data_IF_864808146960
#
_entry.id   IF_864808146960
#
_cell.length_a   1.000
_cell.length_b   1.000
_cell.length_c   1.000
_cell.angle_alpha   90.00
_cell.angle_beta   90.00
_cell.angle_gamma   90.00
#
_symmetry.space_group_name_H-M   'P 1'
#
loop_
_entity.id
_entity.type
_entity.pdbx_description
1 polymer ?
#
# COMPACT_ATOMS: atom_id res chain seq x y z
N UNK A 1 -10.89 12.58 -2.76
CA UNK A 1 -9.31 13.02 -2.28
C UNK A 1 -8.69 11.89 -2.08
N UNK A 2 -7.64 11.13 -2.05
CA UNK A 2 -7.30 10.18 -1.61
C UNK A 2 -7.33 9.86 -0.29
N UNK A 3 -7.56 10.47 0.47
CA UNK A 3 -8.02 9.89 2.41
C UNK A 3 -9.12 9.89 2.67
N UNK A 4 -10.33 10.94 1.82
CA UNK A 4 -11.58 11.08 1.80
C UNK A 4 -12.30 9.38 1.98
N UNK A 5 -12.09 8.71 1.37
CA UNK A 5 -12.97 7.63 0.77
C UNK A 5 -11.68 6.33 1.64
N UNK A 6 -10.82 6.47 2.54
CA UNK A 6 -10.87 5.80 3.07
C UNK A 6 -10.90 5.15 4.27
N UNK A 7 -10.49 3.94 4.85
CA UNK A 7 -11.18 3.84 6.26
C UNK A 7 -10.10 4.50 7.35
N UNK A 8 -8.89 5.59 6.60
CA UNK A 8 -8.70 6.50 7.47
C UNK A 8 -7.58 5.79 8.38
N UNK A 9 -6.76 4.50 7.92
CA UNK A 9 -5.47 3.80 8.55
C UNK A 9 -3.94 4.80 8.99
N UNK A 10 -3.92 5.43 9.85
CA UNK A 10 -2.27 6.42 9.59
C UNK A 10 -1.38 5.14 10.60
N UNK A 11 -0.64 4.64 9.67
CA UNK A 11 0.49 4.12 10.50
C UNK A 11 1.55 4.95 11.13
N UNK A 12 2.04 5.03 12.14
CA UNK A 12 3.21 5.91 12.92
C UNK A 12 4.21 4.90 12.99
N UNK A 13 5.28 4.72 11.83
CA UNK A 13 6.47 3.51 11.98
C UNK A 13 7.42 4.08 10.62
N UNK A 14 8.59 4.21 10.41
CA UNK A 14 9.73 3.94 9.18
C UNK A 14 9.75 2.52 8.67
N UNK A 15 9.01 1.48 9.35
CA UNK A 15 9.26 -0.07 8.88
C UNK A 15 8.23 0.01 7.15
N UNK A 16 7.50 0.67 6.96
CA UNK A 16 6.49 0.78 5.72
C UNK A 16 5.92 2.05 5.65
N UNK A 17 5.13 1.90 4.60
CA UNK A 17 4.20 2.92 3.83
C UNK A 17 5.13 4.52 3.58
N UNK A 18 6.30 4.27 3.36
CA UNK A 18 7.25 5.38 2.08
C UNK A 18 8.34 5.23 3.26
N UNK A 19 9.67 6.09 2.65
CA UNK A 19 10.58 6.18 3.01
C UNK A 19 11.07 7.43 3.64
N UNK A 20 9.95 8.00 3.67
CA UNK A 20 10.67 9.78 4.30
C UNK A 20 11.59 10.35 5.33
N UNK A 21 11.71 8.91 5.94
CA UNK A 21 13.03 8.80 7.03
C UNK A 21 14.48 8.90 6.32
N UNK A 22 14.27 8.37 4.94
CA UNK A 22 15.69 8.77 4.47
C UNK A 22 16.13 10.23 3.60
N UNK A 23 15.14 11.08 3.82
CA UNK A 23 15.27 12.53 4.07
C UNK A 23 15.47 13.73 5.20
N UNK A 24 14.72 12.86 5.80
CA UNK A 24 14.38 13.78 7.51
C UNK A 24 15.07 13.27 8.54
N UNK A 25 15.60 11.83 8.43
CA UNK A 25 15.95 10.93 9.36
C UNK A 25 14.99 10.50 10.33
N UNK A 26 14.95 9.04 11.03
CA UNK A 26 14.21 8.16 11.31
C UNK A 26 13.31 8.94 12.56
N UNK A 27 14.03 9.73 13.54
CA UNK A 27 13.56 9.87 14.21
C UNK A 27 12.65 11.63 14.06
N UNK A 28 13.15 12.35 13.21
CA UNK A 28 12.31 13.54 12.59
C UNK A 28 10.81 13.11 12.10
N UNK A 29 11.05 11.87 11.10
CA UNK A 29 10.05 11.31 10.31
C UNK A 29 9.10 10.69 11.16
N UNK A 30 8.85 10.06 12.39
CA UNK A 30 8.10 9.69 13.41
C UNK A 30 7.30 10.41 14.25
N UNK A 31 8.23 11.88 14.65
CA UNK A 31 7.86 13.15 15.09
C UNK A 31 6.94 13.91 13.88
N UNK A 32 7.03 13.86 12.87
CA UNK A 32 6.28 14.81 12.15
C UNK A 32 4.73 13.42 11.67
N UNK A 33 4.94 12.24 11.64
CA UNK A 33 3.83 11.76 11.84
C UNK A 33 3.06 11.75 12.98
N UNK A 34 3.34 12.12 14.37
CA UNK A 34 2.66 11.98 15.60
C UNK A 34 2.21 13.24 15.32
N UNK A 35 3.02 14.24 14.96
CA UNK A 35 2.29 15.60 14.73
C UNK A 35 0.88 15.69 13.88
N UNK A 36 0.88 14.60 12.51
CA UNK A 36 -0.01 14.52 12.16
C UNK A 36 -1.28 13.93 13.04
N UNK A 37 -0.75 12.65 13.60
CA UNK A 37 -1.91 12.03 14.29
C UNK A 37 -2.46 12.92 15.71
N UNK A 38 -1.76 14.26 16.44
CA UNK A 38 -2.03 15.50 16.69
C UNK A 38 -3.56 15.93 15.84
N UNK A 39 -2.53 16.39 15.40
CA UNK A 39 -3.99 16.94 14.16
C UNK A 39 -5.33 16.44 13.93
N UNK A 40 -4.71 14.94 13.84
CA UNK A 40 -6.55 14.06 13.57
C UNK A 40 -7.12 14.33 14.86
N UNK A 41 -6.58 14.06 16.08
CA UNK A 41 -7.36 14.05 17.08
C UNK A 41 -7.97 15.18 17.80
N UNK A 42 -7.66 16.28 17.59
CA UNK A 42 -7.74 17.96 17.45
C UNK A 42 -8.69 18.10 16.40
N UNK A 43 -9.07 17.62 15.33
CA UNK A 43 -9.96 17.55 14.12
C UNK A 43 -11.31 16.73 14.62
N UNK A 44 -11.42 15.76 15.72
CA UNK A 44 -12.33 14.86 15.77
C UNK A 44 -11.89 13.78 16.22
N UNK A 45 -10.85 13.34 16.17
CA UNK A 45 -10.29 11.86 16.34
C UNK A 45 -10.19 11.59 17.52
N UNK A 46 -10.29 12.08 18.58
CA UNK A 46 -10.22 11.96 19.98
C UNK A 46 -10.42 10.80 20.49
N UNK A 47 -11.76 10.05 19.92
CA UNK A 47 -12.25 8.52 20.51
C UNK A 47 -11.63 7.79 19.71
N UNK A 48 -10.35 7.85 18.56
CA UNK A 48 -10.40 6.45 17.77
C UNK A 48 -9.30 5.88 18.56
N UNK A 49 -8.73 4.61 18.83
CA UNK A 49 -8.19 3.57 19.87
C UNK A 49 -6.49 4.23 19.01
N UNK A 50 -5.74 4.27 19.13
CA UNK A 50 -4.45 4.05 18.71
C UNK A 50 -4.10 1.90 18.87
N UNK A 51 -3.80 1.68 17.94
CA UNK A 51 -3.46 0.11 18.27
C UNK A 51 -2.18 0.08 18.23
N UNK A 52 -1.42 -1.15 18.51
CA UNK A 52 -0.12 -1.55 18.21
C UNK A 52 0.13 -2.74 17.26
N UNK A 53 0.52 -2.98 16.52
CA UNK A 53 1.07 -4.13 15.60
C UNK A 53 2.20 -4.85 16.32
N UNK A 54 2.77 -4.53 17.46
CA UNK A 54 3.70 -4.79 18.23
C UNK A 54 3.18 -6.07 19.65
N UNK A 55 3.54 -7.07 19.29
CA UNK A 55 3.70 -8.65 20.61
C UNK A 55 4.86 -8.69 21.07
N UNK A 56 5.38 -9.04 22.54
CA UNK A 56 6.54 -9.44 22.68
C UNK A 56 6.57 -11.35 22.00
N UNK A 57 5.61 -11.55 23.13
CA UNK A 57 5.25 -13.15 22.61
C UNK A 57 5.36 -13.51 20.75
N UNK A 58 4.69 -12.86 19.94
CA UNK A 58 4.27 -13.00 18.50
C UNK A 58 5.39 -12.97 17.86
N UNK A 59 6.04 -11.75 18.42
CA UNK A 59 7.77 -10.90 18.16
C UNK A 59 8.90 -12.40 18.16
N UNK A 60 8.94 -12.87 19.58
CA UNK A 60 9.57 -13.89 20.36
C UNK A 60 9.84 -14.99 19.32
N UNK A 61 8.01 -15.42 19.13
CA UNK A 61 7.91 -16.53 18.29
C UNK A 61 8.14 -16.71 16.84
N UNK A 62 7.70 -15.65 15.82
CA UNK A 62 8.40 -15.38 15.06
C UNK A 62 9.87 -15.49 14.33
N UNK A 63 10.86 -14.61 15.47
CA UNK A 63 12.04 -14.82 15.26
C UNK A 63 12.69 -15.94 15.44
N UNK A 64 12.12 -17.31 15.79
CA UNK A 64 12.50 -18.19 16.01
C UNK A 64 12.84 -19.42 14.58
N UNK A 65 11.57 -19.06 13.89
CA UNK A 65 11.65 -18.88 12.24
C UNK A 65 12.30 -18.31 11.04
N UNK A 66 13.02 -17.16 11.57
CA UNK A 66 13.45 -15.91 10.64
C UNK A 66 12.35 -15.36 10.20
N UNK A 67 10.92 -15.05 10.95
CA UNK A 67 10.06 -14.54 10.78
C UNK A 67 10.45 -13.16 11.55
N UNK A 68 9.92 -11.94 10.62
CA UNK A 68 9.68 -10.73 11.56
C UNK A 68 8.84 -9.79 11.39
N UNK A 69 8.35 -9.95 12.66
CA UNK A 69 6.84 -8.95 13.04
C UNK A 69 7.81 -7.63 12.60
N UNK A 70 7.03 -7.11 12.03
CA UNK A 70 7.28 -5.03 11.99
C UNK A 70 6.43 -4.45 12.92
N UNK A 71 6.95 -3.53 14.02
CA UNK A 71 7.09 -2.63 15.09
C UNK A 71 5.76 -1.86 14.08
N UNK A 72 4.54 -1.10 14.65
CA UNK A 72 4.17 0.15 13.81
C UNK A 72 3.47 0.58 15.25
N UNK A 73 2.57 1.77 15.15
CA UNK A 73 0.98 2.69 15.74
C UNK A 73 -0.15 2.66 14.68
N UNK A 74 -0.76 2.17 14.93
CA UNK A 74 -1.51 2.51 13.89
C UNK A 74 -3.25 3.08 14.85
N UNK A 75 -3.37 4.26 13.47
CA UNK A 75 -4.79 4.94 14.24
C UNK A 75 -5.60 4.43 13.27
N UNK A 76 -6.61 4.13 13.11
CA UNK A 76 -7.47 3.39 12.65
C UNK A 76 -8.82 4.34 13.20
N UNK A 77 -9.41 4.89 12.12
CA UNK A 77 -10.45 6.12 12.13
C UNK A 77 -11.65 5.76 11.94
N UNK A 78 -11.50 4.98 10.65
CA UNK A 78 -12.56 4.66 10.00
C UNK A 78 -13.31 5.53 9.00
N UNK A 79 -13.62 5.08 8.16
CA UNK A 79 -14.26 6.14 6.93
C UNK A 79 -15.18 7.25 7.48
N UNK A 80 -15.85 7.08 8.02
CA UNK A 80 -17.29 8.07 8.30
C UNK A 80 -16.38 9.23 9.42
N UNK A 81 -15.45 8.69 10.36
CA UNK A 81 -14.60 9.80 11.09
C UNK A 81 -13.64 10.51 10.38
N UNK A 82 -12.79 9.79 9.62
CA UNK A 82 -11.87 10.41 8.51
C UNK A 82 -12.66 11.33 7.54
N UNK A 83 -13.89 11.58 7.34
CA UNK A 83 -14.25 12.20 6.31
C UNK A 83 -15.03 13.24 7.05
N UNK A 84 -15.37 13.17 8.85
CA UNK A 84 -15.57 14.03 9.23
C UNK A 84 -14.29 14.77 9.71
N UNK A 85 -13.18 14.41 10.28
CA UNK A 85 -12.30 14.91 10.21
C UNK A 85 -11.00 16.09 9.22
N UNK A 86 -11.70 15.60 7.87
CA UNK A 86 -11.32 16.13 6.28
C UNK A 86 -12.22 17.42 6.67
N UNK A 87 -13.77 17.20 6.90
CA UNK A 87 -14.36 18.41 6.75
C UNK A 87 -13.78 19.43 7.98
N UNK A 88 -13.60 18.87 8.86
CA UNK A 88 -13.21 19.93 9.71
C UNK A 88 -11.74 20.50 9.60
N UNK A 89 -10.92 20.28 8.90
CA UNK A 89 -9.99 21.03 8.64
C UNK A 89 -10.05 21.83 7.30
N UNK A 90 -10.87 21.10 6.61
CA UNK A 90 -11.48 22.53 5.31
C UNK A 90 -11.80 23.62 6.00
N UNK A 91 -13.02 23.22 6.87
CA UNK A 91 -13.54 24.40 7.66
C UNK A 91 -12.50 25.17 8.48
N UNK A 92 -11.25 24.46 8.89
CA UNK A 92 -10.39 25.82 9.59
C UNK A 92 -9.64 26.81 8.73
N UNK A 93 -9.11 25.36 7.51
CA UNK A 93 -8.62 26.03 6.54
C UNK A 93 -8.96 27.33 5.41
N UNK A 94 -10.65 26.95 4.97
CA UNK A 94 -11.18 27.64 4.29
C UNK A 94 -11.53 29.16 4.22
N UNK A 95 -11.15 29.93 4.88
CA UNK A 95 -10.98 31.24 5.46
C UNK A 95 -9.50 32.05 5.35
N UNK A 96 -8.22 31.09 5.35
CA UNK A 96 -7.33 31.56 5.50
C UNK A 96 -6.36 31.50 4.07
N UNK A 97 -7.16 30.70 3.27
CA UNK A 97 -6.12 30.18 1.99
C UNK A 97 -7.40 29.78 1.34
N UNK A 98 -6.81 30.76 -0.37
CA UNK A 98 -7.52 30.10 -1.60
C UNK A 98 -7.72 28.77 -2.07
N UNK A 99 -8.85 28.63 -1.81
CA UNK A 99 -9.19 27.19 -1.88
C UNK A 99 -9.81 26.93 -3.67
N UNK A 100 -9.68 26.48 -4.66
CA UNK A 100 -10.26 26.24 -5.96
C UNK A 100 -11.30 24.99 -6.08
N UNK A 101 -11.81 24.30 -6.11
CA UNK A 101 -12.77 23.58 -6.48
C UNK A 101 -13.47 23.30 -7.99
N UNK A 102 -13.47 21.87 -8.56
CA UNK A 102 -14.08 21.84 -9.77
C UNK A 102 -12.75 22.68 -10.84
N UNK A 103 -11.64 22.58 -9.91
CA UNK A 103 -10.63 23.23 -11.32
C UNK A 103 -9.57 22.65 -11.34
N UNK A 104 -9.29 22.06 -12.69
CA UNK A 104 -8.14 21.14 -13.12
C UNK A 104 -7.12 21.47 -13.37
N UNK A 105 -6.00 21.74 -12.65
CA UNK A 105 -4.25 22.15 -13.13
C UNK A 105 -3.85 21.03 -14.16
N UNK A 106 -4.24 21.86 -15.66
CA UNK A 106 -3.37 21.37 -17.08
C UNK A 106 -1.87 21.26 -16.88
N UNK A 107 -1.32 22.02 -16.45
CA UNK A 107 0.15 22.20 -16.22
C UNK A 107 1.32 23.33 -16.05
N UNK A 108 2.18 23.20 -15.40
CA UNK A 108 3.19 24.07 -14.65
C UNK A 108 4.26 24.60 -15.90
N UNK A 109 4.20 25.39 -15.82
CA UNK A 109 5.60 25.95 -16.87
C UNK A 109 5.79 27.48 -15.93
N UNK A 110 7.41 28.08 -16.53
CA UNK A 110 8.59 28.36 -16.31
C UNK A 110 9.52 27.82 -15.57
N UNK A 111 10.34 28.29 -14.37
CA UNK A 111 11.73 28.36 -14.14
C UNK A 111 12.10 28.67 -12.42
N UNK A 112 13.24 28.67 -12.14
CA UNK A 112 13.51 28.53 -10.52
C UNK A 112 12.66 29.23 -10.03
N UNK A 113 12.36 29.12 -9.00
CA UNK A 113 11.59 30.02 -8.23
C UNK A 113 10.33 31.47 -9.00
N UNK A 114 10.16 30.95 -10.40
CA UNK A 114 8.89 31.72 -10.86
C UNK A 114 8.46 30.58 -11.95
N UNK A 115 6.77 30.36 -11.55
CA UNK A 115 6.55 29.37 -11.96
C UNK A 115 4.89 30.01 -12.80
N UNK A 116 4.16 29.57 -13.82
CA UNK A 116 2.89 29.42 -14.02
C UNK A 116 2.29 28.32 -13.94
N UNK A 117 1.09 28.17 -13.04
CA UNK A 117 0.53 26.87 -12.93
C UNK A 117 -1.14 27.26 -14.09
N UNK A 118 -1.20 26.28 -14.97
CA UNK A 118 -2.08 26.45 -15.49
C UNK A 118 -3.29 25.54 -15.60
N UNK A 119 -4.66 26.02 -15.34
CA UNK A 119 -5.62 25.63 -15.03
C UNK A 119 -6.48 25.26 -16.19
N UNK A 120 -7.85 24.58 -16.09
CA UNK A 120 -9.15 24.84 -17.04
C UNK A 120 -9.62 26.37 -17.00
N UNK A 121 -9.65 27.24 -16.36
CA UNK A 121 -10.27 28.13 -15.88
C UNK A 121 -9.27 29.41 -15.67
N UNK A 122 -8.12 29.51 -15.18
CA UNK A 122 -7.10 30.33 -14.95
C UNK A 122 -5.90 30.03 -14.74
N UNK A 123 -4.88 31.07 -14.95
CA UNK A 123 -3.45 31.07 -14.51
C UNK A 123 -3.04 31.87 -13.14
N UNK A 124 -2.29 31.00 -12.73
CA UNK A 124 -1.12 31.51 -11.16
C UNK A 124 0.08 31.49 -11.18
N UNK A 125 0.27 32.66 -11.07
CA UNK A 125 1.73 32.88 -10.90
C UNK A 125 2.38 32.71 -9.23
N UNK A 126 3.36 32.31 -9.11
CA UNK A 126 4.12 31.77 -7.65
C UNK A 126 5.49 30.99 -7.91
N UNK A 127 6.26 31.51 -6.32
CA UNK A 127 7.46 31.44 -6.45
C UNK A 127 8.08 29.90 -6.07
N UNK A 128 6.78 29.25 -5.48
CA UNK A 128 6.91 27.77 -4.86
C UNK A 128 5.79 27.07 -5.38
N UNK A 129 5.81 26.04 -6.53
CA UNK A 129 4.72 25.54 -6.36
C UNK A 129 4.84 23.53 -5.98
N UNK A 130 4.16 23.04 -5.41
CA UNK A 130 3.82 22.17 -4.50
C UNK A 130 2.69 21.12 -5.17
N UNK A 131 3.19 19.80 -5.82
CA UNK A 131 2.44 18.89 -6.74
C UNK A 131 2.23 17.62 -5.50
N UNK A 132 0.85 17.50 -5.46
CA UNK A 132 0.54 16.44 -4.30
C UNK A 132 -1.18 15.59 -4.97
N UNK A 133 -0.53 15.24 -6.31
CA UNK A 133 -1.76 15.00 -6.88
C UNK A 133 -2.30 13.14 -6.75
N UNK A 134 -1.53 12.61 -5.73
CA UNK A 134 -1.21 11.55 -4.97
C UNK A 134 -0.93 10.66 -6.17
N UNK A 135 -1.48 8.91 -5.96
CA UNK A 135 -1.31 8.05 -6.96
C UNK A 135 -1.98 7.92 -8.65
N UNK A 136 -2.87 8.65 -8.93
CA UNK A 136 -4.04 8.98 -9.81
C UNK A 136 -3.06 9.82 -10.52
N UNK A 137 -2.70 10.73 -9.90
CA UNK A 137 -1.70 11.40 -10.91
C UNK A 137 -0.65 11.63 -11.27
N UNK A 138 -0.05 9.78 -10.78
CA UNK A 138 1.86 9.79 -11.80
C UNK A 138 1.77 9.86 -13.05
N UNK A 139 0.65 9.84 -14.05
CA UNK A 139 0.99 9.77 -15.55
C UNK A 139 1.65 11.58 -15.48
N UNK A 140 0.85 12.31 -15.35
CA UNK A 140 0.92 13.35 -15.15
C UNK A 140 1.69 14.41 -14.34
N UNK A 141 2.54 13.72 -13.07
CA UNK A 141 3.26 14.23 -12.38
C UNK A 141 4.68 13.67 -13.48
N UNK A 142 4.49 12.30 -13.96
CA UNK A 142 5.53 12.06 -15.01
C UNK A 142 6.07 13.01 -16.16
N UNK A 143 4.88 13.82 -16.50
CA UNK A 143 4.79 14.61 -17.81
C UNK A 143 5.68 16.00 -17.16
N UNK A 144 5.06 17.05 -15.89
CA UNK A 144 6.09 17.86 -15.17
C UNK A 144 6.98 17.62 -15.34
N UNK A 145 7.53 16.23 -14.56
CA UNK A 145 9.32 15.64 -14.46
C UNK A 145 9.91 16.13 -15.91
N UNK A 146 9.25 15.26 -17.19
CA UNK A 146 9.94 15.60 -18.44
C UNK A 146 9.86 17.02 -18.77
N UNK A 147 9.14 17.05 -18.66
CA UNK A 147 8.93 18.87 -18.82
C UNK A 147 10.12 19.97 -18.36
N UNK A 148 10.23 19.80 -17.10
CA UNK A 148 11.39 20.43 -16.60
C UNK A 148 12.66 19.43 -16.08
N UNK A 149 12.87 18.62 -17.22
CA UNK A 149 14.17 17.75 -16.64
C UNK A 149 14.42 17.08 -15.62
N UNK A 150 13.17 16.98 -14.61
CA UNK A 150 13.38 15.89 -13.17
C UNK A 150 13.86 14.79 -13.43
N UNK A 151 14.83 14.48 -13.10
CA UNK A 151 15.20 12.67 -13.13
C UNK A 151 14.09 11.94 -12.23
N UNK A 152 13.84 10.82 -12.88
CA UNK A 152 12.82 10.19 -11.90
C UNK A 152 13.25 8.22 -11.70
N UNK A 153 13.11 7.94 -11.07
CA UNK A 153 13.70 6.18 -10.97
C UNK A 153 12.26 5.44 -10.81
N UNK A 154 12.60 4.09 -11.42
CA UNK A 154 11.65 2.74 -11.14
C UNK A 154 11.71 2.75 -9.84
N UNK A 155 10.47 2.92 -9.34
CA UNK A 155 9.84 2.04 -7.98
C UNK A 155 9.97 0.68 -7.97
N UNK A 156 9.82 0.27 -6.97
CA UNK A 156 9.00 -1.63 -6.74
C UNK A 156 7.55 -1.95 -7.09
N UNK A 157 7.60 -3.03 -7.60
CA UNK A 157 6.48 -3.37 -7.33
C UNK A 157 6.79 -4.79 -6.72
N UNK A 158 5.31 -5.17 -5.95
CA UNK A 158 4.83 -5.95 -4.97
C UNK A 158 3.77 -7.19 -5.85
N UNK A 159 4.74 -8.03 -6.17
CA UNK A 159 3.29 -9.43 -6.58
C UNK A 159 3.47 -10.78 -5.83
N UNK A 160 1.67 -10.70 -5.38
CA UNK A 160 1.81 -12.07 -5.42
C UNK A 160 0.28 -12.40 -5.29
N UNK A 161 -0.22 -13.19 -4.15
CA UNK A 161 -1.11 -14.19 -4.00
C UNK A 161 -2.06 -13.23 -2.58
N UNK A 162 -3.49 -13.32 -3.00
CA UNK A 162 -4.25 -12.98 -1.40
C UNK A 162 -4.26 -14.55 -0.94
N UNK A 163 -4.22 -15.14 0.21
CA UNK A 163 -4.19 -16.22 1.00
C UNK A 163 -5.39 -16.20 1.75
N UNK A 164 -6.84 -17.27 1.72
CA UNK A 164 -7.27 -17.32 2.66
C UNK A 164 -7.51 -18.66 3.21
N UNK A 165 -7.60 -18.60 4.77
CA UNK A 165 -7.58 -19.74 5.47
C UNK A 165 -8.80 -19.51 6.53
N UNK A 166 -9.01 -20.32 7.11
CA UNK A 166 -10.18 -20.52 8.66
C UNK A 166 -9.61 -19.87 9.60
N UNK A 167 -10.15 -18.64 10.10
CA UNK A 167 -9.85 -17.78 11.01
C UNK A 167 -9.35 -18.44 12.33
N UNK A 168 -9.36 -19.34 12.77
CA UNK A 168 -9.06 -20.36 13.86
C UNK A 168 -7.61 -20.36 13.56
N UNK A 169 -6.87 -20.47 12.35
CA UNK A 169 -5.72 -20.58 12.20
C UNK A 169 -4.73 -19.73 12.76
N UNK A 170 -5.27 -18.13 12.71
CA UNK A 170 -4.30 -17.08 12.53
C UNK A 170 -4.83 -16.05 14.07
N UNK A 171 -5.84 -16.68 14.18
CA UNK A 171 -6.53 -16.14 15.63
C UNK A 171 -5.99 -15.89 16.46
N UNK A 172 -4.92 -16.36 17.21
CA UNK A 172 -4.05 -16.10 18.49
C UNK A 172 -2.60 -15.32 18.16
N UNK A 173 -2.54 -14.85 16.96
CA UNK A 173 -1.87 -13.88 16.22
C UNK A 173 -2.89 -12.61 16.25
N UNK A 174 -4.29 -12.93 15.40
CA UNK A 174 -4.97 -11.63 15.10
C UNK A 174 -5.24 -11.30 15.91
N UNK A 175 -5.70 -12.16 17.39
CA UNK A 175 -6.20 -11.04 18.85
C UNK A 175 -5.63 -10.53 19.32
N UNK A 176 -4.16 -10.12 19.06
CA UNK A 176 -3.44 -9.70 19.98
C UNK A 176 -2.29 -8.44 19.35
N UNK A 177 -2.56 -8.68 17.74
CA UNK A 177 -1.76 -7.82 17.02
C UNK A 177 -2.45 -7.20 15.99
N UNK A 178 -3.19 -5.76 16.10
CA UNK A 178 -3.53 -5.83 14.68
C UNK A 178 -2.80 -5.46 13.38
N UNK A 179 -3.76 -5.69 12.65
CA UNK A 179 -2.79 -6.26 11.29
C UNK A 179 -1.30 -6.16 10.83
N UNK A 180 -1.19 -7.86 11.23
CA UNK A 180 0.10 -8.23 11.22
C UNK A 180 0.82 -8.29 10.36
N UNK A 181 2.15 -7.56 10.02
CA UNK A 181 3.09 -6.94 9.25
C UNK A 181 3.94 -8.49 9.38
N UNK A 182 3.99 -9.35 8.75
CA UNK A 182 5.40 -10.21 8.99
C UNK A 182 6.22 -10.31 8.07
N UNK A 183 7.92 -10.18 8.01
CA UNK A 183 8.39 -10.11 6.56
C UNK A 183 9.23 -11.69 6.94
N UNK A 184 9.31 -12.05 5.39
CA UNK A 184 10.53 -12.94 5.58
C UNK A 184 11.54 -13.21 4.59
N UNK A 185 12.30 -13.49 4.84
CA UNK A 185 13.82 -13.36 4.13
C UNK A 185 13.62 -14.88 3.43
N UNK A 186 13.28 -15.02 2.11
CA UNK A 186 13.48 -16.68 1.38
C UNK A 186 14.86 -17.19 1.51
N UNK A 187 15.25 -18.55 2.08
CA UNK A 187 16.51 -19.47 1.95
C UNK A 187 17.16 -19.00 0.90
N UNK A 188 16.04 -19.59 -0.37
CA UNK A 188 16.27 -20.06 -1.90
C UNK A 188 16.96 -18.77 -2.63
N UNK A 189 16.53 -17.41 -2.84
CA UNK A 189 16.71 -16.31 -3.28
C UNK A 189 16.99 -15.38 -2.79
N UNK A 190 16.35 -15.02 -1.32
CA UNK A 190 17.14 -14.29 -0.62
C UNK A 190 16.04 -12.76 -0.59
N UNK A 191 15.23 -12.92 -1.11
CA UNK A 191 14.03 -12.21 -2.02
C UNK A 191 13.07 -11.52 -0.41
N UNK A 192 12.41 -10.30 -0.33
CA UNK A 192 12.07 -10.63 0.84
C UNK A 192 10.23 -10.51 0.52
N UNK A 193 9.36 -11.38 1.36
CA UNK A 193 7.95 -11.62 1.29
C UNK A 193 7.49 -11.18 2.49
N UNK A 194 6.59 -10.91 2.33
CA UNK A 194 5.42 -10.12 3.44
C UNK A 194 4.14 -10.28 3.31
N UNK A 195 3.42 -10.64 4.55
CA UNK A 195 2.10 -10.61 4.98
C UNK A 195 1.65 -9.00 4.42
N UNK A 196 0.56 -8.68 4.01
CA UNK A 196 -0.12 -7.25 3.76
C UNK A 196 -1.58 -7.52 3.85
N UNK A 197 -2.22 -6.33 4.50
CA UNK A 197 -3.73 -6.30 4.97
C UNK A 197 -4.43 -7.63 5.02
N UNK A 198 -4.12 -7.58 5.98
CA UNK A 198 -4.73 -8.71 6.98
C UNK A 198 -6.23 -8.54 7.49
N UNK A 199 -7.45 -9.21 7.12
CA UNK A 199 -8.83 -9.26 7.47
C UNK A 199 -8.99 -10.61 8.00
N UNK A 200 -8.95 -10.22 9.47
CA UNK A 200 -9.91 -11.67 10.10
C UNK A 200 -11.14 -10.76 10.25
N UNK A 201 -11.70 -12.21 9.73
CA UNK A 201 -12.91 -13.06 9.46
C UNK A 201 -13.97 -12.01 8.27
N UNK A 202 -12.63 -11.78 7.62
CA UNK A 202 -13.28 -10.82 6.26
C UNK A 202 -13.33 -11.85 5.17
N UNK A 203 -14.15 -11.01 4.13
CA UNK A 203 -13.67 -11.79 2.65
C UNK A 203 -12.82 -11.01 1.86
N UNK A 204 -12.40 -12.16 0.42
CA UNK A 204 -12.04 -11.90 -0.83
C UNK A 204 -12.28 -11.26 -1.37
N UNK A 205 -12.18 -10.11 -1.85
CA UNK A 205 -12.88 -9.12 -2.51
C UNK A 205 -12.11 -9.20 -4.41
N UNK A 206 -12.46 -8.58 -5.06
CA UNK A 206 -11.81 -8.03 -6.58
C UNK A 206 -11.78 -6.21 -6.46
N UNK A 207 -10.62 -6.28 -6.94
CA UNK A 207 -10.06 -4.62 -7.28
C UNK A 207 -10.10 -3.87 -8.60
N UNK A 208 -10.98 -3.55 -9.60
CA UNK A 208 -10.82 -2.95 -11.22
C UNK A 208 -10.25 -1.39 -11.40
N UNK A 209 -8.90 -1.61 -11.68
CA UNK A 209 -8.07 -0.38 -12.05
C UNK A 209 -7.93 -0.23 -13.48
N UNK A 210 -8.48 0.29 -13.96
CA UNK A 210 -8.76 0.48 -15.60
C UNK A 210 -8.84 -0.95 -16.59
N UNK A 211 -9.59 -1.67 -16.42
CA UNK A 211 -9.87 -3.03 -16.94
C UNK A 211 -9.23 -3.91 -16.58
N UNK A 212 -8.21 -3.46 -15.58
CA UNK A 212 -7.51 -5.00 -14.99
C UNK A 212 -7.94 -5.46 -13.47
N UNK A 213 -8.22 -6.45 -13.29
CA UNK A 213 -9.01 -7.25 -12.29
C UNK A 213 -7.60 -7.82 -11.56
N UNK A 214 -7.76 -7.40 -10.02
CA UNK A 214 -6.89 -8.12 -9.00
C UNK A 214 -7.59 -7.96 -8.46
N UNK A 215 -6.96 -9.09 -7.51
CA UNK A 215 -7.53 -9.75 -5.71
C UNK A 215 -7.02 -8.65 -4.47
N UNK A 216 -7.90 -8.72 -3.93
CA UNK A 216 -7.92 -7.47 -2.63
C UNK A 216 -8.79 -8.42 -1.31
N UNK A 217 -8.32 -7.70 -0.33
CA UNK A 217 -9.29 -8.32 0.96
C UNK A 217 -10.00 -7.44 1.80
N UNK A 218 -11.49 -7.48 1.93
CA UNK A 218 -12.22 -6.53 2.94
C UNK A 218 -12.19 -7.28 4.35
N UNK A 219 -12.19 -6.24 5.47
CA UNK A 219 -13.30 -6.36 6.53
C UNK A 219 -14.18 -6.08 7.19
N UNK A 220 -15.36 -6.72 7.78
CA UNK A 220 -16.22 -5.64 8.82
C UNK A 220 -16.42 -5.78 9.45
N UNK A 221 -16.63 -4.06 9.85
CA UNK A 221 -16.81 -3.56 11.50
C UNK A 221 -17.84 -4.47 11.98
N UNK A 222 -18.84 -4.50 11.11
CA UNK A 222 -19.76 -5.10 12.05
C UNK A 222 -19.82 -6.37 12.05
N UNK A 223 -20.09 -7.48 13.11
CA UNK A 223 -19.83 -8.69 13.32
C UNK A 223 -20.66 -9.73 13.19
N UNK A 224 -21.88 -9.18 12.49
CA UNK A 224 -22.88 -9.80 11.69
C UNK A 224 -23.16 -9.86 10.42
N UNK A 225 -21.57 -9.35 9.66
CA UNK A 225 -21.31 -9.71 8.46
C UNK A 225 -20.00 -10.33 8.24
N UNK A 226 -19.28 -10.98 9.21
CA UNK A 226 -17.85 -11.33 9.38
C UNK A 226 -18.32 -12.75 9.03
N UNK A 227 -17.04 -13.37 8.29
CA UNK A 227 -17.21 -14.65 7.57
C UNK A 227 -16.10 -15.46 8.72
N UNK A 228 -16.04 -17.19 8.26
CA UNK A 228 -15.55 -17.68 9.09
C UNK A 228 -13.81 -17.53 9.14
N UNK A 229 -13.43 -17.13 7.87
CA UNK A 229 -11.95 -17.18 7.02
C UNK A 229 -11.38 -15.65 7.79
N UNK A 230 -9.73 -16.00 7.62
CA UNK A 230 -9.62 -14.86 7.58
C UNK A 230 -8.91 -14.99 6.08
N UNK A 231 -7.96 -13.57 5.75
CA UNK A 231 -7.60 -13.54 4.29
C UNK A 231 -6.28 -12.37 4.63
N UNK A 232 -5.31 -12.57 3.92
CA UNK A 232 -3.86 -11.46 3.54
C UNK A 232 -3.29 -12.29 2.18
N UNK A 233 -2.92 -10.95 1.85
CA UNK A 233 -1.56 -10.82 0.52
C UNK A 233 -0.06 -11.30 1.21
N UNK A 234 0.28 -12.08 0.73
CA UNK A 234 1.47 -12.53 0.39
C UNK A 234 1.90 -12.07 -0.71
N UNK A 235 3.07 -10.92 -0.38
CA UNK A 235 3.22 -10.41 -1.65
C UNK A 235 5.30 -10.19 -1.73
N UNK A 236 5.35 -9.96 -2.78
CA UNK A 236 7.18 -10.67 -2.44
C UNK A 236 7.51 -9.19 -3.50
N UNK A 237 8.72 -8.38 -3.00
CA UNK A 237 9.05 -7.17 -3.43
C UNK A 237 9.65 -7.46 -4.73
N UNK A 238 9.65 -7.00 -5.75
CA UNK A 238 10.82 -6.40 -7.05
C UNK A 238 10.91 -5.53 -7.14
N UNK A 239 12.20 -5.06 -7.40
CA UNK A 239 13.38 -3.94 -7.46
C UNK A 239 13.62 -4.57 -8.98
N UNK A 240 13.96 -3.15 -10.10
CA UNK A 240 14.32 -3.90 -11.30
C UNK A 240 15.86 -2.58 -11.48
N UNK A 241 16.54 -3.34 -12.22
CA UNK A 241 17.81 -1.79 -12.36
C UNK A 241 17.96 -1.76 -14.13
N UNK A 242 18.65 -0.68 -14.29
CA UNK A 242 18.57 -0.46 -15.86
C UNK A 242 18.32 -1.25 -16.73
N UNK A 243 18.66 -1.74 -17.87
CA UNK A 243 17.43 -1.04 -18.39
C UNK A 243 15.81 -0.93 -18.45
N UNK A 244 15.45 -1.46 -17.58
CA UNK A 244 14.06 -1.87 -17.16
C UNK A 244 13.64 -0.60 -16.00
N UNK A 245 12.47 0.15 -17.00
CA UNK A 245 11.98 1.51 -16.36
C UNK A 245 10.69 1.29 -15.70
N UNK A 246 9.94 0.48 -15.89
CA UNK A 246 8.86 0.30 -15.75
C UNK A 246 8.21 -0.94 -14.87
N UNK A 247 8.51 -0.94 -13.40
CA UNK A 247 7.91 -1.79 -13.13
C UNK A 247 6.06 -1.94 -12.19
N UNK A 248 5.66 -0.81 -12.91
CA UNK A 248 4.44 -0.89 -13.09
C UNK A 248 3.43 -1.76 -14.58
N UNK A 249 4.13 -1.63 -15.30
CA UNK A 249 3.83 -2.43 -15.99
C UNK A 249 4.41 -3.81 -16.58
N UNK A 250 5.27 -3.80 -15.41
CA UNK A 250 5.56 -5.84 -15.37
C UNK A 250 4.13 -6.11 -14.39
N UNK A 251 4.31 -4.94 -13.59
CA UNK A 251 3.48 -5.86 -12.32
C UNK A 251 1.65 -5.83 -13.25
N UNK A 252 1.18 -4.98 -13.76
CA UNK A 252 0.22 -4.88 -15.09
C UNK A 252 -0.45 -6.19 -15.91
N UNK A 253 1.52 -6.48 -16.76
CA UNK A 253 1.17 -7.86 -17.12
C UNK A 253 0.33 -8.62 -16.90
N UNK A 254 1.62 -9.21 -15.70
CA UNK A 254 1.27 -10.54 -14.89
C UNK A 254 -0.19 -10.85 -14.67
N UNK A 255 -0.99 -9.56 -13.96
CA UNK A 255 -2.44 -8.95 -13.51
C UNK A 255 -3.40 -9.52 -15.08
N UNK A 256 -2.77 -9.13 -16.31
CA UNK A 256 -3.52 -9.18 -17.73
C UNK A 256 -3.56 -10.66 -18.20
N UNK A 257 -2.48 -11.62 -17.94
CA UNK A 257 -2.35 -12.96 -17.85
C UNK A 257 -2.86 -13.47 -16.69
N UNK A 258 -3.24 -12.74 -15.98
CA UNK A 258 -3.79 -13.71 -15.01
C UNK A 258 -5.45 -13.88 -15.18
N UNK A 259 -6.03 -12.12 -15.85
CA UNK A 259 -7.80 -12.24 -16.39
C UNK A 259 -8.01 -13.11 -17.63
N UNK A 260 -6.55 -13.39 -18.78
CA UNK A 260 -6.38 -13.89 -19.91
C UNK A 260 -6.77 -15.21 -19.93
N UNK A 261 -6.08 -16.01 -18.67
CA UNK A 261 -6.59 -16.78 -18.16
C UNK A 261 -7.67 -17.36 -17.42
N UNK A 262 -8.15 -16.57 -16.27
CA UNK A 262 -9.26 -17.18 -15.48
C UNK A 262 -10.44 -16.05 -16.09
N UNK A 263 -10.67 -15.09 -16.69
CA UNK A 263 -11.50 -14.15 -16.85
C UNK A 263 -11.60 -12.88 -16.30
N UNK A 264 -10.59 -13.27 -14.64
CA UNK A 264 -10.45 -12.38 -14.05
C UNK A 264 -9.58 -12.96 -13.00
N UNK A 265 -9.91 -13.06 -11.67
CA UNK A 265 -8.97 -14.24 -10.72
C UNK A 265 -8.99 -15.57 -10.66
N UNK A 266 -7.88 -15.95 -10.34
CA UNK A 266 -7.58 -17.83 -10.61
C UNK A 266 -7.65 -18.03 -9.38
N UNK A 267 -7.89 -19.01 -8.78
CA UNK A 267 -7.95 -19.68 -7.22
C UNK A 267 -7.13 -21.11 -7.79
N UNK A 268 -6.22 -21.39 -6.86
CA UNK A 268 -5.41 -22.51 -6.54
C UNK A 268 -5.78 -23.09 -5.07
N UNK A 269 -5.65 -24.44 -4.68
CA UNK A 269 -5.40 -24.78 -3.52
C UNK A 269 -4.11 -25.30 -3.51
N UNK A 270 -3.80 -24.88 -2.46
CA UNK A 270 -2.24 -24.83 -1.87
C UNK A 270 -1.24 -26.53 -2.26
N UNK A 271 -2.82 -27.15 -1.85
CA UNK A 271 -1.56 -28.83 -1.94
C UNK A 271 -1.45 -29.16 -3.99
N UNK A 272 -2.46 -28.67 -4.45
CA UNK A 272 -2.62 -28.80 -5.82
C UNK A 272 -1.20 -27.98 -6.05
N UNK A 273 -1.13 -26.47 -5.66
CA UNK A 273 0.26 -25.69 -6.54
C UNK A 273 1.44 -26.85 -6.34
N UNK A 274 1.90 -27.08 -4.65
CA UNK A 274 3.00 -28.10 -4.19
C UNK A 274 2.84 -28.93 -5.11
N UNK A 275 1.88 -29.63 -5.52
CA UNK A 275 1.84 -31.13 -6.63
C UNK A 275 2.22 -30.89 -7.94
N UNK A 276 2.30 -29.52 -7.64
CA UNK A 276 2.40 -28.73 -9.92
C UNK A 276 1.40 -29.40 -10.43
N UNK A 277 0.35 -29.34 -10.26
CA UNK A 277 -1.27 -29.17 -10.70
C UNK A 277 -2.14 -28.26 -10.44
N UNK A 278 -2.93 -28.17 -12.10
CA UNK A 278 -4.07 -26.79 -11.49
C UNK A 278 -5.01 -27.92 -10.74
N UNK A 279 -5.68 -26.29 -9.55
CA UNK A 279 -6.88 -26.79 -9.51
C UNK A 279 -8.04 -27.12 -10.54
N UNK A 280 -9.13 -27.77 -10.13
CA UNK A 280 -10.10 -28.16 -11.12
C UNK A 280 -11.28 -28.06 -10.40
N UNK A 281 -12.88 -27.49 -10.90
CA UNK A 281 -13.79 -28.01 -10.56
C UNK A 281 -13.79 -29.30 -9.21
N UNK A 282 -13.68 -30.02 -9.47
CA UNK A 282 -14.27 -31.07 -8.53
C UNK A 282 -13.54 -31.14 -7.47
N UNK A 283 -11.87 -30.93 -7.44
CA UNK A 283 -11.26 -29.77 -6.51
C UNK A 283 -11.38 -29.76 -5.45
N UNK A 284 -11.53 -27.87 -6.28
CA UNK A 284 -12.34 -27.29 -5.45
C UNK A 284 -13.38 -27.15 -4.66
N UNK A 285 -14.12 -27.94 -5.37
CA UNK A 285 -15.33 -28.38 -4.64
C UNK A 285 -15.61 -29.48 -3.35
N UNK A 286 -14.25 -29.91 -3.31
CA UNK A 286 -14.03 -30.78 -2.34
C UNK A 286 -13.08 -30.20 -0.66
N UNK A 287 -12.80 -28.44 -1.19
CA UNK A 287 -12.39 -28.16 0.30
C UNK A 287 -12.85 -27.94 0.70
N UNK A 288 -12.50 -27.71 2.16
CA UNK A 288 -12.86 -27.70 3.87
C UNK A 288 -13.69 -26.25 4.03
N UNK A 289 -12.80 -25.39 3.10
CA UNK A 289 -12.95 -24.13 3.31
C UNK A 289 -13.95 -23.66 2.23
N UNK A 290 -14.89 -22.97 2.94
CA UNK A 290 -15.62 -22.19 2.14
C UNK A 290 -15.63 -20.83 1.86
N UNK A 291 -14.98 -20.63 0.24
CA UNK A 291 -14.60 -19.67 -0.27
C UNK A 291 -15.28 -18.79 0.27
N UNK A 292 -14.78 -17.57 -0.20
CA UNK A 292 -15.44 -16.05 0.56
C UNK A 292 -15.34 -15.24 -1.30
N UNK A 293 -15.16 -15.67 -2.61
CA UNK A 293 -14.52 -15.11 -3.48
C UNK A 293 -15.01 -16.26 -4.48
N UNK A 294 -16.04 -16.05 -5.33
CA UNK A 294 -16.54 -17.27 -6.58
C UNK A 294 -14.95 -16.35 -7.64
N UNK A 295 -14.00 -17.12 -7.76
CA UNK A 295 -13.03 -17.66 -8.82
C UNK A 295 -12.81 -18.44 -9.81
N UNK A 296 -11.96 -18.27 -9.91
CA UNK A 296 -11.49 -19.70 -11.72
C UNK A 296 -11.05 -20.26 -10.95
N UNK A 297 -11.28 -21.87 -10.61
CA UNK A 297 -10.22 -22.80 -10.42
C UNK A 297 -8.97 -22.60 -11.14
N UNK A 298 -7.88 -22.91 -10.63
CA UNK A 298 -6.95 -22.70 -12.42
C UNK A 298 -5.29 -22.74 -11.92
N UNK A 299 -4.59 -22.98 -12.46
CA UNK A 299 -2.94 -23.00 -12.03
C UNK A 299 -1.91 -21.45 -12.09
N UNK A 300 -1.88 -21.00 -10.81
CA UNK A 300 -0.94 -19.79 -10.66
C UNK A 300 0.41 -20.12 -11.23
N UNK A 301 1.06 -21.23 -11.46
CA UNK A 301 2.28 -21.59 -11.93
C UNK A 301 2.49 -20.81 -13.51
N UNK A 302 1.38 -20.92 -14.17
CA UNK A 302 1.20 -20.01 -15.48
C UNK A 302 1.49 -18.71 -16.01
N UNK A 303 0.94 -17.90 -14.38
CA UNK A 303 0.55 -16.66 -14.16
C UNK A 303 1.81 -15.88 -13.79
N UNK A 304 2.21 -16.50 -12.02
CA UNK A 304 3.12 -15.75 -11.68
C UNK A 304 4.92 -16.53 -11.99
N UNK A 305 5.78 -15.96 -11.72
CA UNK A 305 6.83 -16.19 -12.12
C UNK A 305 7.73 -16.61 -11.50
N UNK A 306 8.03 -18.22 -11.47
CA UNK A 306 8.74 -19.52 -10.64
C UNK A 306 8.99 -19.04 -9.61
N UNK A 307 9.77 -17.40 -9.79
CA UNK A 307 10.89 -17.42 -8.83
C UNK A 307 10.03 -16.80 -7.40
N UNK A 308 9.15 -15.88 -8.05
CA UNK A 308 8.06 -15.36 -6.84
C UNK A 308 7.09 -16.62 -6.32
N UNK A 309 6.77 -17.56 -7.42
CA UNK A 309 5.91 -18.29 -6.45
C UNK A 309 6.86 -19.29 -5.37
N UNK A 310 7.57 -19.83 -5.64
CA UNK A 310 8.99 -20.12 -5.01
C UNK A 310 9.11 -19.38 -3.47
N UNK A 311 9.14 -18.20 -3.63
CA UNK A 311 9.13 -17.29 -2.36
C UNK A 311 7.95 -17.72 -1.66
N UNK A 312 6.47 -17.12 -2.46
CA UNK A 312 5.51 -17.71 -1.66
C UNK A 312 5.39 -19.03 -0.80
N UNK A 313 5.72 -20.14 -1.99
CA UNK A 313 5.51 -21.31 -0.94
C UNK A 313 6.70 -21.55 -0.29
N UNK A 314 7.66 -20.51 -0.18
CA UNK A 314 8.58 -20.76 0.91
C UNK A 314 8.10 -20.14 2.14
N UNK A 315 7.28 -18.99 2.34
CA UNK A 315 7.00 -17.81 3.45
C UNK A 315 5.52 -18.71 3.58
N UNK A 316 4.54 -19.32 3.03
CA UNK A 316 3.35 -20.48 3.65
C UNK A 316 4.08 -21.01 4.38
N UNK A 317 5.48 -21.90 3.87
CA UNK A 317 5.84 -23.20 5.09
C UNK A 317 6.30 -22.28 6.47
N UNK A 318 7.60 -21.13 6.28
CA UNK A 318 7.23 -20.18 7.87
C UNK A 318 6.53 -19.72 8.17
N UNK A 319 6.03 -19.15 7.82
CA UNK A 319 4.47 -19.38 8.68
C UNK A 319 3.59 -20.49 9.30
N UNK A 320 3.55 -21.06 8.72
CA UNK A 320 3.16 -22.41 9.30
C UNK A 320 4.13 -23.23 10.50
N UNK A 321 4.69 -22.65 10.69
CA UNK A 321 5.67 -22.32 12.08
C UNK A 321 4.87 -21.94 13.20
N UNK A 322 4.34 -20.46 13.11
CA UNK A 322 3.89 -20.22 14.32
C UNK A 322 2.56 -20.15 13.54
N UNK A 323 1.58 -20.68 12.68
CA UNK A 323 0.15 -20.46 12.59
C UNK A 323 0.12 -22.01 11.89
N UNK A 324 0.45 -23.00 12.28
CA UNK A 324 -0.13 -24.20 11.85
C UNK A 324 -1.36 -24.83 11.53
N UNK A 325 -1.34 -24.95 10.12
CA UNK A 325 -2.44 -25.08 9.72
C UNK A 325 -2.74 -24.16 8.55
N UNK A 326 -1.53 -22.96 7.96
CA UNK A 326 -1.54 -22.46 6.61
C UNK A 326 -0.79 -22.75 5.79
N UNK A 327 -0.05 -24.04 5.96
CA UNK A 327 0.42 -24.58 4.93
C UNK A 327 -0.91 -25.78 4.32
N UNK A 328 -1.83 -26.15 4.92
CA UNK A 328 -2.88 -27.22 4.88
C UNK A 328 -3.07 -27.24 3.71
N UNK A 329 -3.28 -28.28 2.42
CA UNK A 329 -3.51 -28.46 1.34
C UNK A 329 -4.68 -27.77 1.06
N UNK A 330 -5.93 -27.33 1.19
CA UNK A 330 -7.10 -26.85 0.80
C UNK A 330 -6.64 -25.03 1.30
N UNK A 331 -5.72 -24.48 1.93
CA UNK A 331 -5.61 -23.33 2.02
C UNK A 331 -5.55 -22.77 0.32
N UNK A 332 -6.50 -21.59 0.38
CA UNK A 332 -6.85 -20.91 -0.83
C UNK A 332 -5.99 -20.02 -0.93
N UNK A 333 -5.55 -20.10 -2.25
CA UNK A 333 -4.48 -18.75 -3.33
C UNK A 333 -5.21 -18.14 -4.27
N UNK A 334 -5.30 -17.01 -4.29
CA UNK A 334 -5.97 -15.93 -5.50
C UNK A 334 -4.82 -15.40 -5.81
N UNK A 335 -4.97 -15.15 -7.35
CA UNK A 335 -3.93 -14.64 -8.13
C UNK A 335 -4.89 -14.00 -9.35
N UNK A 336 -3.98 -12.60 -9.45
CA UNK A 336 -2.98 -12.01 -8.54
C UNK A 336 -3.43 -10.82 -8.06
N UNK A 337 -2.66 -10.54 -6.99
CA UNK A 337 -2.34 -9.21 -5.70
C UNK A 337 -1.50 -8.32 -6.48
N UNK A 338 -1.37 -7.30 -7.13
CA UNK A 338 -0.35 -6.06 -7.11
C UNK A 338 -0.23 -5.26 -6.67
N UNK A 339 0.74 -5.02 -5.95
CA UNK A 339 1.13 -3.57 -5.32
C UNK A 339 1.96 -2.43 -6.23
N UNK A 340 1.28 -1.51 -6.78
CA UNK A 340 1.61 -0.57 -7.58
C UNK A 340 2.16 0.89 -7.02
N UNK A 341 3.32 1.32 -7.31
CA UNK A 341 3.88 2.10 -6.83
C UNK A 341 4.23 3.16 -7.78
N UNK A 342 4.02 4.62 -7.66
CA UNK A 342 4.44 5.24 -8.46
C UNK A 342 6.36 5.61 -8.62
N UNK A 343 6.69 6.07 -9.72
CA UNK A 343 7.75 6.50 -9.98
C UNK A 343 8.46 7.29 -9.05
N UNK A 344 9.65 6.76 -8.28
CA UNK A 344 10.11 7.92 -7.17
C UNK A 344 10.53 8.86 -8.07
N UNK A 345 10.84 10.33 -7.82
CA UNK A 345 11.20 11.42 -7.92
C UNK A 345 11.62 11.54 -7.18
N UNK A 346 12.91 12.22 -8.32
CA UNK A 346 14.69 12.86 -7.65
C UNK A 346 14.21 13.94 -6.65
N UNK A 347 14.43 14.19 -5.39
CA UNK A 347 14.18 14.96 -4.96
C UNK A 347 15.60 15.18 -3.55
N UNK A 348 15.60 16.43 -3.40
CA UNK A 348 17.17 16.71 -2.25
C UNK A 348 16.29 16.15 -0.42
N UNK A 349 17.40 16.36 0.28
CA UNK A 349 16.76 16.44 1.85
C UNK A 349 15.93 17.39 2.38
N UNK A 350 15.04 18.12 1.41
CA UNK A 350 14.29 18.99 1.39
C UNK A 350 12.96 18.93 1.04
N UNK A 351 12.89 17.97 0.26
CA UNK A 351 11.74 17.00 -0.82
C UNK A 351 11.50 18.28 -1.79
N UNK A 352 12.82 18.66 -2.32
CA UNK A 352 13.09 19.68 -3.24
C UNK A 352 13.10 19.36 -4.52
N UNK A 353 12.62 19.51 -5.69
CA UNK A 353 13.58 19.10 -6.58
C UNK A 353 14.53 19.47 -7.48
N UNK A 354 14.96 19.36 -8.80
CA UNK A 354 16.37 19.61 -9.00
C UNK A 354 15.80 21.05 -9.04
N UNK A 355 14.60 21.79 -9.79
CA UNK A 355 14.31 22.93 -10.55
C UNK A 355 13.54 23.74 -8.84
N UNK A 356 14.19 24.94 -8.01
CA UNK A 356 14.20 25.28 -7.03
C UNK A 356 12.40 25.78 -7.40
N UNK A 357 12.34 25.74 -5.79
CA UNK A 357 10.97 26.17 -5.28
C UNK A 357 9.70 25.28 -6.35
N UNK A 358 10.07 24.05 -6.75
CA UNK A 358 9.29 23.36 -6.88
C UNK A 358 8.92 21.78 -6.56
N UNK A 359 8.25 21.20 -5.76
CA UNK A 359 7.78 20.23 -5.01
C UNK A 359 6.79 19.41 -5.63
N UNK A 360 7.34 17.69 -5.08
CA UNK A 360 6.43 16.79 -5.66
C UNK A 360 6.59 15.90 -3.97
N UNK A 361 5.32 15.98 -3.70
CA UNK A 361 4.73 15.47 -2.56
C UNK A 361 3.87 14.37 -2.85
N UNK A 362 4.13 13.40 -1.32
CA UNK A 362 2.95 12.56 -0.92
C UNK A 362 2.90 11.30 -2.04
N UNK A 363 2.35 10.67 -2.43
CA UNK A 363 1.91 9.24 -3.28
C UNK A 363 2.75 9.19 -4.46
N UNK A 364 2.12 10.58 -4.62
CA UNK A 364 2.06 10.65 -6.48
C UNK A 364 3.80 10.77 -6.66
N UNK A 365 5.06 11.23 -5.26
CA UNK A 365 6.13 11.57 -5.32
C UNK A 365 7.27 9.77 -5.41
N UNK A 366 6.13 9.29 -5.03
CA UNK A 366 6.74 7.61 -4.88
C UNK A 366 7.59 7.44 -3.84
N UNK A 367 7.66 8.65 -3.12
CA UNK A 367 8.66 8.81 -1.54
C UNK A 367 7.60 7.59 -0.36
N UNK A 368 6.56 8.48 -0.60
CA UNK A 368 5.47 7.78 0.27
C UNK A 368 4.57 7.22 -0.18
N UNK A 369 3.27 5.92 0.66
CA UNK A 369 2.82 4.91 0.13
C UNK A 369 2.06 4.64 1.82
N UNK A 370 1.59 5.87 2.37
CA UNK A 370 0.66 5.87 3.55
C UNK A 370 0.36 7.34 3.83
N UNK A 371 -0.73 6.98 4.68
CA UNK A 371 -2.14 8.63 5.06
C UNK A 371 -0.43 9.21 5.69
N UNK A 372 -0.05 8.98 6.48
CA UNK A 372 0.85 9.17 7.92
C UNK A 372 2.19 10.00 7.15
N UNK A 373 2.99 9.02 6.08
CA UNK A 373 3.65 9.38 5.14
C UNK A 373 3.62 10.37 4.31
N UNK A 374 2.61 10.56 3.67
CA UNK A 374 2.16 11.29 2.96
C UNK A 374 1.89 12.84 3.39
N UNK A 375 0.84 12.82 4.79
CA UNK A 375 0.70 13.95 5.18
C UNK A 375 2.00 14.74 6.12
N UNK A 376 2.73 13.60 6.49
CA UNK A 376 3.98 14.37 7.35
C UNK A 376 4.84 14.65 6.09
N UNK A 377 5.09 14.14 5.30
CA UNK A 377 6.07 14.88 3.99
C UNK A 377 5.32 16.74 3.44
N UNK A 378 3.92 16.85 3.67
CA UNK A 378 3.08 17.79 3.37
C UNK A 378 4.31 18.67 4.59
N UNK A 379 3.73 18.32 5.91
CA UNK A 379 3.72 19.31 6.86
C UNK A 379 5.72 19.25 7.04
N UNK A 380 6.47 18.66 6.93
CA UNK A 380 7.42 18.89 6.47
C UNK A 380 7.87 19.69 5.42
N UNK A 381 7.50 19.97 4.03
CA UNK A 381 7.86 20.33 3.03
C UNK A 381 7.28 22.19 3.23
N UNK A 382 6.09 22.12 4.03
CA UNK A 382 5.38 23.60 4.58
C UNK A 382 6.45 24.35 4.98
N UNK A 383 7.16 23.82 6.47
CA UNK A 383 8.30 24.14 7.36
C UNK A 383 9.06 24.50 6.77
N UNK A 384 9.69 23.35 5.76
CA UNK A 384 11.53 24.20 5.38
C UNK A 384 10.75 25.45 3.96
N UNK A 385 9.46 25.53 3.54
CA UNK A 385 9.45 26.80 2.48
C UNK A 385 9.09 27.98 3.56
N UNK A 386 8.27 27.58 4.61
CA UNK A 386 8.28 28.88 5.39
C UNK A 386 9.04 29.56 5.93
N UNK A 387 10.54 28.90 6.07
CA UNK A 387 11.85 29.27 6.64
C UNK A 387 12.82 30.03 6.11
N UNK A 388 12.12 29.68 4.16
CA UNK A 388 12.64 30.47 3.22
C UNK A 388 12.53 31.93 3.38
N UNK A 389 11.27 32.32 3.98
CA UNK A 389 10.33 33.52 3.82
C UNK A 389 10.89 34.45 5.34
N UNK A 390 11.21 33.78 6.16
CA UNK A 390 11.62 33.93 7.25
C UNK A 390 13.09 34.30 7.51
#
# INVERSE_FOLDING_TARGET
GAGGMSDGKYNITNNFGGDLYTFTGKEKAIELMQYVDKINLEMGGQDAKLYSTTSSDIKAMALKYDLHLLDAQVRHLGTDRNMQILQNIYDFVKDKIDIKFYESVQGITGKENDFTVITDKDEYHCSNAVVAAGRSGSKWISEICDNFGIKRRSNRVDIGVRVEIPAAVFEHITSKVYESKIVYRTKKYGDLVRTFCMNPYGEVVTENTNGIITVNGHSYADPALRTENTNFALLVSNTFSEPFKDSNAYGESIARLSNMLGGGVLVQRFGDLVAGRRTNEHRFGQTFLNPTLKATPGDLSLVIPKRQLDDIIEMIYALDKIAPGMANIDTLLYGVEVKFYNSRVDVDENLETAVKGLYVLGDGSGVTHSLSQASASGVFAARTISEKFN
#
